data_IF_409735547453
#
_entry.id   IF_409735547453
#
_cell.length_a   1.000
_cell.length_b   1.000
_cell.length_c   1.000
_cell.angle_alpha   90.00
_cell.angle_beta   90.00
_cell.angle_gamma   90.00
#
_symmetry.space_group_name_H-M   'P 1'
#
loop_
_entity.id
_entity.type
_entity.pdbx_description
1 polymer ?
#
# COMPACT_ATOMS: atom_id res chain seq x y z
N UNK A 1 -11.80 -6.37 19.26
CA UNK A 1 -13.80 -5.84 19.29
C UNK A 1 -13.62 -4.47 18.72
N UNK A 2 -14.14 -4.22 18.05
CA UNK A 2 -14.30 -2.75 17.46
C UNK A 2 -14.80 -1.63 18.07
N UNK A 3 -15.05 -2.05 19.70
CA UNK A 3 -15.41 -1.32 20.42
C UNK A 3 -14.00 -0.85 21.70
N UNK A 4 -13.29 -1.33 21.03
CA UNK A 4 -12.06 -0.99 21.69
C UNK A 4 -10.70 -0.07 20.72
N UNK A 5 -10.91 -0.17 19.85
CA UNK A 5 -10.58 0.65 18.14
C UNK A 5 -11.09 2.20 18.36
N UNK A 6 -10.06 2.82 17.79
CA UNK A 6 -10.12 4.46 18.09
C UNK A 6 -11.26 4.94 17.00
N UNK A 7 -12.28 5.83 17.17
CA UNK A 7 -13.35 5.70 16.51
C UNK A 7 -12.74 6.68 15.47
N UNK A 8 -11.72 6.76 14.62
CA UNK A 8 -11.87 7.34 13.43
C UNK A 8 -11.34 5.93 12.83
N UNK A 9 -11.01 4.82 12.83
CA UNK A 9 -10.73 3.77 12.36
C UNK A 9 -12.29 2.98 11.73
N UNK A 10 -13.49 3.37 12.74
CA UNK A 10 -14.65 3.22 12.62
C UNK A 10 -15.30 3.29 11.84
N UNK A 11 -15.27 5.00 11.80
CA UNK A 11 -15.58 6.08 10.85
C UNK A 11 -15.24 5.74 9.38
N UNK A 12 -13.81 4.77 9.13
CA UNK A 12 -13.61 4.80 7.73
C UNK A 12 -14.81 3.56 6.80
N UNK A 13 -15.61 3.14 8.32
CA UNK A 13 -16.36 2.20 7.14
C UNK A 13 -17.45 2.72 6.62
N UNK A 14 -18.09 2.23 5.58
CA UNK A 14 -19.42 3.37 5.27
C UNK A 14 -20.80 2.75 6.07
N UNK A 15 -20.62 2.64 7.08
CA UNK A 15 -22.41 2.88 7.24
C UNK A 15 -23.03 3.86 7.32
N UNK A 16 -23.97 3.28 6.81
CA UNK A 16 -25.26 3.86 6.12
C UNK A 16 -26.59 3.20 6.73
N UNK A 17 -27.56 4.43 6.53
CA UNK A 17 -29.07 4.07 6.77
C UNK A 17 -29.88 4.07 5.47
N UNK A 18 -29.01 3.98 4.37
CA UNK A 18 -30.28 3.91 3.20
C UNK A 18 -29.45 3.10 2.42
N UNK A 19 -30.64 2.58 1.32
CA UNK A 19 -30.19 1.20 0.13
C UNK A 19 -28.96 1.58 -0.80
N UNK A 20 -28.09 2.01 -0.13
CA UNK A 20 -26.65 2.12 -1.36
C UNK A 20 -25.67 1.00 -1.03
N UNK A 21 -24.89 0.27 -1.89
CA UNK A 21 -24.90 -0.63 -1.96
C UNK A 21 -22.85 -0.09 -2.40
N UNK A 22 -22.87 1.34 -2.91
CA UNK A 22 -21.39 1.60 -2.88
C UNK A 22 -20.42 1.43 -1.96
N UNK A 23 -19.04 0.69 -2.09
CA UNK A 23 -18.30 1.08 -0.95
C UNK A 23 -17.68 2.36 -0.38
N UNK A 24 -17.34 3.03 -1.82
CA UNK A 24 -16.73 4.25 -2.61
C UNK A 24 -18.00 4.93 -2.71
N UNK A 25 -17.50 6.49 -2.24
CA UNK A 25 -18.51 7.74 -2.53
C UNK A 25 -17.77 8.57 -3.98
N UNK A 26 -16.68 7.96 -4.60
CA UNK A 26 -15.27 8.22 -5.02
C UNK A 26 -16.88 8.45 -6.81
N UNK A 27 -16.55 9.53 -7.42
CA UNK A 27 -17.05 9.95 -8.64
C UNK A 27 -16.61 9.34 -9.51
N UNK A 28 -14.97 9.14 -9.91
CA UNK A 28 -14.43 7.76 -10.59
C UNK A 28 -14.20 6.91 -10.13
N UNK A 29 -14.02 5.54 -10.32
CA UNK A 29 -13.45 4.61 -9.57
C UNK A 29 -13.47 3.59 -11.16
N UNK A 30 -12.26 2.87 -10.84
CA UNK A 30 -11.39 1.58 -11.80
C UNK A 30 -10.21 1.35 -11.05
N UNK A 31 -9.59 -0.10 -12.72
CA UNK A 31 -8.79 -0.08 -12.15
C UNK A 31 -7.84 -0.27 -13.91
N UNK A 32 -6.64 0.11 -13.70
CA UNK A 32 -6.09 0.41 -15.06
C UNK A 32 -6.04 -0.38 -16.01
N UNK A 33 -6.34 -0.61 -17.26
CA UNK A 33 -6.40 -1.82 -18.40
C UNK A 33 -4.95 -1.78 -18.55
N UNK A 34 -5.15 -3.17 -18.43
CA UNK A 34 -3.45 -3.55 -17.94
C UNK A 34 -2.57 -3.58 -16.87
N UNK A 35 -3.31 -3.22 -15.86
CA UNK A 35 -2.87 -3.51 -14.50
C UNK A 35 -1.93 -2.26 -14.11
N UNK A 36 -1.72 -2.20 -13.00
CA UNK A 36 -0.64 -0.79 -12.13
C UNK A 36 1.00 -0.63 -12.69
N UNK A 37 0.87 -2.17 -13.09
CA UNK A 37 2.72 -2.10 -13.65
C UNK A 37 2.45 -1.34 -14.98
N UNK A 38 2.14 -1.47 -15.70
CA UNK A 38 1.95 -0.81 -17.09
C UNK A 38 1.66 0.37 -16.76
N UNK A 39 0.60 1.22 -15.71
CA UNK A 39 0.26 2.35 -15.75
C UNK A 39 1.42 3.24 -15.36
N UNK A 40 2.87 2.31 -13.85
CA UNK A 40 3.59 2.84 -13.79
C UNK A 40 4.70 2.55 -14.62
N UNK A 41 4.94 1.84 -15.28
CA UNK A 41 5.55 2.16 -16.42
C UNK A 41 5.68 3.31 -17.65
N UNK A 42 4.26 3.40 -17.66
CA UNK A 42 3.89 4.93 -18.61
C UNK A 42 4.39 6.07 -18.26
N UNK A 43 4.34 6.14 -16.14
CA UNK A 43 4.59 6.97 -15.79
C UNK A 43 5.85 7.51 -15.69
N UNK A 44 6.56 6.51 -15.89
CA UNK A 44 8.21 6.43 -15.44
C UNK A 44 9.02 6.46 -17.31
N UNK A 45 8.19 6.75 -18.47
CA UNK A 45 8.70 6.63 -19.83
C UNK A 45 9.76 8.19 -19.31
N UNK A 46 11.25 7.80 -20.25
CA UNK A 46 12.03 8.73 -20.37
C UNK A 46 12.72 8.95 -19.16
N UNK A 47 12.48 8.41 -17.83
CA UNK A 47 13.38 8.78 -16.05
C UNK A 47 14.49 7.49 -16.41
N UNK A 48 15.52 7.61 -16.14
CA UNK A 48 16.09 6.30 -15.40
C UNK A 48 16.06 5.31 -14.60
N UNK A 49 15.18 3.80 -14.39
CA UNK A 49 14.88 2.78 -13.86
C UNK A 49 16.13 2.21 -13.35
N UNK A 50 16.64 2.19 -11.54
CA UNK A 50 17.24 1.12 -11.70
C UNK A 50 16.77 -0.02 -10.57
N UNK A 51 16.48 -1.08 -11.31
CA UNK A 51 15.88 -2.38 -10.44
C UNK A 51 16.95 -3.08 -9.75
N UNK A 52 16.03 -3.52 -8.16
CA UNK A 52 17.14 -4.51 -7.17
C UNK A 52 18.13 -3.59 -7.32
N UNK A 53 17.80 -1.90 -6.82
CA UNK A 53 19.06 -1.31 -6.33
C UNK A 53 18.05 -0.89 -5.27
N UNK A 54 19.47 -1.20 -3.69
CA UNK A 54 19.16 -0.44 -2.29
C UNK A 54 19.55 0.55 -1.86
N UNK A 55 18.62 1.50 -1.92
CA UNK A 55 19.28 2.72 -1.86
C UNK A 55 20.13 3.38 -0.41
N UNK A 56 19.84 2.53 0.83
CA UNK A 56 20.51 2.91 2.06
C UNK A 56 21.84 1.82 1.79
N UNK A 57 21.88 1.19 1.21
CA UNK A 57 22.96 -0.19 1.03
C UNK A 57 24.10 1.17 -0.05
N UNK A 58 23.40 1.80 -1.09
CA UNK A 58 24.22 2.56 -2.18
C UNK A 58 24.35 3.78 -1.86
N UNK A 59 23.86 4.19 -1.17
CA UNK A 59 23.73 5.74 -0.68
C UNK A 59 24.44 6.97 -0.98
N UNK A 60 25.73 6.13 -0.76
CA UNK A 60 27.41 7.05 -0.86
C UNK A 60 27.22 7.55 -2.40
N UNK A 61 26.90 6.63 -3.39
CA UNK A 61 27.45 6.33 -4.66
C UNK A 61 25.47 7.04 -5.29
N UNK A 62 24.87 6.23 -5.08
CA UNK A 62 23.50 7.47 -5.77
C UNK A 62 23.50 8.96 -5.08
N UNK A 63 23.44 9.45 -3.68
CA UNK A 63 23.67 10.87 -3.58
C UNK A 63 24.03 11.74 -4.22
N UNK A 64 25.21 11.21 -4.66
CA UNK A 64 26.14 12.17 -6.27
C UNK A 64 25.60 12.39 -7.42
N UNK A 65 24.14 11.61 -7.90
CA UNK A 65 23.90 11.58 -8.99
C UNK A 65 22.43 12.77 -9.16
N UNK A 66 22.22 13.36 -7.78
CA UNK A 66 21.08 14.16 -7.84
C UNK A 66 21.33 15.27 -6.81
N UNK A 67 20.87 16.69 -6.52
CA UNK A 67 20.86 17.31 -5.81
C UNK A 67 19.91 17.16 -4.88
N UNK A 68 18.82 16.57 -4.94
CA UNK A 68 17.41 16.13 -4.22
C UNK A 68 17.12 14.65 -4.15
N UNK A 69 16.96 13.98 -3.12
CA UNK A 69 16.56 12.67 -2.94
C UNK A 69 15.02 12.91 -2.42
N UNK A 70 14.05 11.89 -2.97
CA UNK A 70 12.40 11.69 -2.58
C UNK A 70 13.25 10.42 -2.31
N UNK A 71 12.41 10.35 -0.91
CA UNK A 71 12.99 8.94 0.15
C UNK A 71 11.31 8.54 0.39
N UNK A 72 11.06 7.23 -0.22
CA UNK A 72 9.55 7.01 0.47
C UNK A 72 9.33 5.28 1.04
N UNK A 73 10.87 4.72 1.27
CA UNK A 73 10.69 3.78 2.23
C UNK A 73 11.08 4.47 3.52
N UNK A 74 11.03 2.87 4.57
CA UNK A 74 10.69 3.44 6.37
C UNK A 74 11.33 4.66 6.48
N UNK A 75 10.89 5.08 7.18
CA UNK A 75 11.50 6.99 7.71
C UNK A 75 12.70 6.22 9.13
N UNK A 76 12.24 5.10 10.32
CA UNK A 76 12.79 4.87 11.07
C UNK A 76 14.36 3.90 10.33
N UNK A 77 13.97 3.04 8.68
CA UNK A 77 15.24 2.52 8.39
C UNK A 77 16.35 3.55 8.20
N UNK A 78 15.52 4.74 7.37
CA UNK A 78 16.53 5.64 6.84
C UNK A 78 17.58 6.33 7.76
N UNK A 79 17.05 6.48 9.28
CA UNK A 79 18.16 6.50 10.14
C UNK A 79 19.05 5.64 11.26
N UNK A 80 18.83 4.22 10.33
CA UNK A 80 19.22 3.52 11.42
C UNK A 80 18.54 2.67 12.50
N UNK A 81 17.37 3.22 12.23
CA UNK A 81 16.36 3.13 13.81
C UNK A 81 17.11 3.35 15.05
N UNK A 82 18.20 4.07 14.91
CA UNK A 82 18.60 4.90 16.09
C UNK A 82 17.76 5.50 17.34
N UNK A 83 16.37 5.89 17.09
CA UNK A 83 15.62 6.40 17.88
C UNK A 83 14.46 4.72 18.51
N UNK A 84 14.67 3.62 17.70
CA UNK A 84 13.72 2.63 17.92
C UNK A 84 13.12 2.21 16.47
N UNK A 85 12.25 1.34 16.35
CA UNK A 85 11.86 0.49 15.30
C UNK A 85 10.24 1.28 14.88
N UNK A 86 9.79 1.93 14.34
CA UNK A 86 8.73 1.95 13.95
C UNK A 86 7.42 0.65 13.95
N UNK A 87 6.07 0.34 14.24
CA UNK A 87 5.21 -0.84 14.11
C UNK A 87 4.63 -0.54 12.28
N UNK A 88 4.30 -2.01 12.22
CA UNK A 88 4.00 -2.13 11.10
C UNK A 88 2.74 -3.26 11.41
N UNK A 89 1.58 -2.88 10.42
CA UNK A 89 0.70 -4.51 10.13
C UNK A 89 1.40 -4.89 8.67
N UNK A 90 1.00 -6.18 8.78
CA UNK A 90 1.66 -6.90 7.51
C UNK A 90 0.69 -8.19 7.19
N UNK A 91 0.58 -8.65 5.90
CA UNK A 91 -0.69 -9.22 5.69
C UNK A 91 0.49 -10.61 4.82
N UNK A 92 -0.11 -11.98 5.17
CA UNK A 92 0.44 -13.30 4.40
C UNK A 92 -0.83 -13.37 3.37
N UNK A 93 -0.04 -14.05 2.51
CA UNK A 93 -1.29 -14.63 1.01
C UNK A 93 -0.60 -16.18 0.76
N UNK A 94 -1.61 -17.00 0.90
CA UNK A 94 -1.14 -18.18 0.71
C UNK A 94 -2.95 -18.40 -1.14
N UNK A 95 -1.65 -18.93 -2.26
CA UNK A 95 -2.29 -19.12 -3.28
C UNK A 95 -2.40 -20.12 -3.94
N UNK A 96 -3.30 -20.19 -4.33
CA UNK A 96 -3.96 -21.55 -5.12
C UNK A 96 -4.52 -21.45 -6.58
N UNK A 97 -4.27 -22.34 -7.93
CA UNK A 97 -4.65 -22.73 -8.69
C UNK A 97 -5.91 -23.79 -8.65
N UNK A 98 -7.13 -23.05 -9.14
CA UNK A 98 -8.18 -23.95 -9.15
C UNK A 98 -8.43 -24.58 -10.18
N UNK A 99 -8.59 -25.74 -10.54
CA UNK A 99 -9.38 -26.49 -11.84
C UNK A 99 -10.72 -26.08 -11.87
N UNK A 100 -11.77 -25.03 -11.55
CA UNK A 100 -12.43 -24.85 -12.17
C UNK A 100 -12.52 -23.39 -12.60
N UNK A 101 -13.78 -22.64 -13.15
CA UNK A 101 -14.06 -21.83 -14.22
C UNK A 101 -14.16 -20.66 -13.49
N UNK A 102 -14.78 -20.84 -12.10
CA UNK A 102 -15.62 -19.67 -10.80
C UNK A 102 -15.61 -20.24 -9.60
N UNK A 103 -14.66 -19.40 -8.99
CA UNK A 103 -14.75 -19.60 -7.28
C UNK A 103 -15.70 -18.72 -6.28
N UNK A 104 -16.48 -17.90 -6.76
CA UNK A 104 -16.81 -17.04 -6.03
C UNK A 104 -17.39 -15.57 -6.93
N UNK A 105 -17.38 -15.39 -8.03
CA UNK A 105 -17.66 -14.76 -9.35
C UNK A 105 -16.93 -13.11 -8.82
N UNK A 106 -16.43 -12.87 -8.49
CA UNK A 106 -16.11 -11.39 -7.83
C UNK A 106 -14.58 -11.39 -7.43
N UNK A 107 -13.49 -10.41 -7.13
CA UNK A 107 -12.68 -10.08 -8.06
C UNK A 107 -11.70 -9.85 -6.38
N UNK A 108 -12.77 -9.65 -5.12
CA UNK A 108 -12.30 -9.62 -3.65
C UNK A 108 -13.85 -9.61 -2.73
N UNK A 109 -13.85 -10.93 -1.86
CA UNK A 109 -14.99 -11.22 -0.96
C UNK A 109 -14.13 -10.90 0.56
N UNK A 110 -14.72 -9.68 1.14
CA UNK A 110 -14.12 -9.38 2.87
C UNK A 110 -15.12 -10.56 3.51
N UNK A 111 -13.73 -11.61 4.55
CA UNK A 111 -14.84 -12.03 5.41
C UNK A 111 -14.81 -11.57 6.74
N UNK A 112 -15.64 -11.26 7.60
CA UNK A 112 -16.29 -10.74 8.49
C UNK A 112 -16.68 -11.68 10.01
N UNK A 113 -16.48 -12.53 9.70
CA UNK A 113 -16.92 -14.04 10.52
C UNK A 113 -15.67 -14.26 11.37
N UNK A 114 -15.83 -14.59 12.49
CA UNK A 114 -14.84 -15.32 13.96
C UNK A 114 -14.19 -16.62 13.01
N UNK A 115 -14.83 -17.11 12.14
CA UNK A 115 -14.79 -18.83 12.06
C UNK A 115 -13.76 -18.53 10.84
N UNK A 116 -13.47 -17.51 10.06
CA UNK A 116 -12.79 -17.05 8.71
C UNK A 116 -11.16 -17.28 9.31
N UNK A 117 -10.47 -17.67 9.21
CA UNK A 117 -8.64 -17.58 9.71
C UNK A 117 -8.08 -16.16 8.57
N UNK A 118 -8.96 -16.08 7.41
CA UNK A 118 -8.27 -15.25 6.94
C UNK A 118 -9.43 -14.00 6.55
N UNK A 119 -8.68 -12.99 5.96
CA UNK A 119 -9.46 -11.57 6.16
C UNK A 119 -10.70 -11.60 4.50
N UNK A 120 -10.01 -12.02 3.87
CA UNK A 120 -10.22 -11.93 2.72
C UNK A 120 -9.29 -12.62 1.57
N UNK A 121 -10.51 -13.12 0.46
CA UNK A 121 -10.25 -13.87 -0.83
C UNK A 121 -10.56 -12.68 -1.69
N UNK A 122 -8.90 -12.96 -2.91
CA UNK A 122 -8.97 -12.66 -4.31
C UNK A 122 -9.24 -13.44 -5.09
N UNK A 123 -10.24 -13.53 -6.02
CA UNK A 123 -10.12 -14.44 -7.31
C UNK A 123 -9.59 -13.47 -8.40
N UNK A 124 -8.12 -13.55 -9.06
CA UNK A 124 -7.68 -12.56 -9.72
C UNK A 124 -7.79 -12.45 -11.15
N UNK A 125 -8.78 -13.51 -12.31
CA UNK A 125 -8.97 -13.12 -13.33
C UNK A 125 -10.19 -11.83 -12.89
N UNK A 126 -11.16 -11.96 -12.11
CA UNK A 126 -12.26 -10.89 -12.01
C UNK A 126 -11.44 -9.70 -12.25
N UNK A 127 -10.43 -9.25 -11.83
CA UNK A 127 -9.80 -7.91 -12.31
C UNK A 127 -9.75 -7.30 -13.74
N UNK A 128 -9.84 -8.49 -14.43
CA UNK A 128 -10.26 -8.51 -16.04
C UNK A 128 -11.30 -9.12 -16.42
N UNK A 129 -12.39 -9.36 -15.85
CA UNK A 129 -13.76 -9.90 -16.43
C UNK A 129 -13.76 -11.36 -16.66
N UNK A 130 -12.66 -11.79 -15.93
CA UNK A 130 -12.85 -13.50 -16.01
C UNK A 130 -12.43 -14.33 -17.46
N UNK A 131 -11.92 -13.24 -18.58
CA UNK A 131 -11.61 -13.53 -19.98
C UNK A 131 -10.39 -13.29 -20.10
N UNK A 132 -9.89 -13.90 -21.52
CA UNK A 132 -8.20 -13.90 -21.51
C UNK A 132 -8.23 -12.76 -22.51
N UNK A 133 -7.46 -12.68 -23.32
CA UNK A 133 -7.52 -11.76 -24.65
C UNK A 133 -7.85 -11.85 -25.74
N UNK A 134 -8.56 -12.99 -26.09
CA UNK A 134 -9.71 -13.28 -26.99
C UNK A 134 -10.75 -12.79 -26.91
N UNK A 135 -11.05 -13.06 -25.45
CA UNK A 135 -12.54 -13.04 -25.00
C UNK A 135 -13.14 -13.87 -24.58
N UNK A 136 -12.18 -15.36 -24.36
CA UNK A 136 -12.71 -16.60 -23.92
C UNK A 136 -13.08 -16.48 -22.25
N UNK A 137 -13.84 -17.29 -22.16
CA UNK A 137 -13.88 -17.46 -20.33
C UNK A 137 -12.63 -18.78 -20.28
N UNK A 138 -11.69 -17.98 -19.29
CA UNK A 138 -10.42 -18.88 -18.46
C UNK A 138 -11.01 -20.17 -17.70
N UNK A 139 -10.67 -21.43 -18.11
CA UNK A 139 -10.91 -22.55 -17.54
C UNK A 139 -10.92 -22.65 -16.42
N UNK A 140 -9.86 -22.60 -16.09
CA UNK A 140 -8.95 -22.03 -14.36
C UNK A 140 -9.27 -20.94 -14.09
N UNK A 141 -9.06 -21.14 -12.50
CA UNK A 141 -8.92 -19.72 -11.30
C UNK A 141 -7.86 -19.59 -10.55
N UNK A 142 -7.38 -18.52 -10.27
CA UNK A 142 -6.45 -18.51 -9.19
C UNK A 142 -6.68 -17.43 -8.23
N UNK A 143 -7.01 -18.18 -6.45
CA UNK A 143 -7.18 -17.48 -5.71
C UNK A 143 -5.72 -17.24 -4.12
N UNK A 144 -6.13 -16.05 -3.90
CA UNK A 144 -5.51 -15.75 -2.75
C UNK A 144 -6.27 -15.48 -1.61
N UNK A 145 -6.04 -16.38 -0.48
CA UNK A 145 -6.67 -16.21 0.73
C UNK A 145 -5.23 -15.25 1.27
N UNK A 146 -5.97 -14.09 2.08
CA UNK A 146 -5.39 -12.46 2.43
C UNK A 146 -5.20 -12.99 4.17
N UNK A 147 -4.19 -13.06 5.05
CA UNK A 147 -4.00 -13.73 6.40
C UNK A 147 -3.32 -12.17 6.70
N UNK A 148 -4.21 -11.66 8.24
CA UNK A 148 -4.08 -10.84 8.89
C UNK A 148 -2.49 -11.57 9.36
N UNK A 149 -1.25 -10.63 9.40
CA UNK A 149 -0.24 -10.94 10.36
C UNK A 149 0.57 -9.80 10.99
N UNK A 150 1.65 -10.60 12.37
CA UNK A 150 2.18 -9.24 13.01
C UNK A 150 3.16 -9.31 12.08
N UNK A 151 3.58 -7.78 11.95
CA UNK A 151 4.80 -7.32 11.32
C UNK A 151 6.26 -7.86 12.17
N UNK A 152 7.26 -7.97 11.41
CA UNK A 152 8.50 -7.72 11.93
C UNK A 152 9.36 -7.05 11.18
N UNK A 153 10.63 -6.95 11.88
CA UNK A 153 11.83 -6.14 10.81
C UNK A 153 12.22 -7.21 9.54
N UNK A 154 12.19 -7.09 8.15
CA UNK A 154 12.34 -7.81 7.25
C UNK A 154 10.81 -8.51 6.22
N UNK A 155 9.50 -8.25 7.32
CA UNK A 155 8.62 -8.68 6.71
C UNK A 155 7.84 -7.13 5.68
N UNK A 156 7.48 -7.25 4.87
CA UNK A 156 6.42 -5.87 3.97
C UNK A 156 6.05 -4.96 4.85
N UNK A 157 5.70 -4.03 4.91
CA UNK A 157 5.18 -2.70 5.82
C UNK A 157 3.85 -2.74 5.16
N UNK A 158 2.73 -3.00 5.34
CA UNK A 158 1.82 -2.80 4.68
C UNK A 158 0.38 -1.82 5.35
N UNK A 159 0.59 -1.74 6.73
CA UNK A 159 -0.10 -0.13 7.12
C UNK A 159 0.89 0.19 8.61
N UNK A 160 0.90 1.16 8.79
CA UNK A 160 1.38 2.07 10.05
C UNK A 160 0.09 1.74 11.08
N UNK A 161 0.96 1.17 12.52
CA UNK A 161 0.02 1.06 13.80
C UNK A 161 -0.04 2.82 14.11
N UNK A 162 -0.95 3.05 14.23
CA UNK A 162 -0.98 4.69 14.36
C UNK A 162 -1.42 4.71 15.79
N UNK A 163 -1.28 3.84 16.87
CA UNK A 163 -1.33 4.86 17.87
C UNK A 163 -0.76 5.59 18.89
N UNK A 164 -0.19 5.78 20.30
CA UNK A 164 0.17 7.15 20.76
C UNK A 164 1.88 6.90 20.77
N UNK A 165 2.48 5.71 21.01
CA UNK A 165 3.05 4.83 20.81
C UNK A 165 4.21 5.51 19.31
N UNK A 166 3.76 5.04 18.66
CA UNK A 166 4.08 5.28 17.62
C UNK A 166 4.34 6.60 16.31
N UNK A 167 3.05 7.05 16.99
CA UNK A 167 2.60 8.68 16.76
C UNK A 167 3.70 9.50 17.34
N UNK A 168 4.52 9.55 18.67
CA UNK A 168 5.17 9.88 19.49
C UNK A 168 6.75 9.85 18.59
N UNK A 169 7.11 8.39 19.04
CA UNK A 169 8.50 7.76 17.80
C UNK A 169 8.29 8.48 16.35
N UNK A 170 7.73 8.51 15.70
CA UNK A 170 7.36 9.42 14.20
C UNK A 170 7.70 10.45 14.51
N UNK A 171 7.53 11.17 15.19
CA UNK A 171 7.30 12.91 15.63
C UNK A 171 8.74 13.15 15.71
N UNK A 172 10.01 12.18 16.44
CA UNK A 172 11.25 12.65 16.76
C UNK A 172 11.58 12.22 15.59
N UNK A 173 11.42 11.37 14.91
CA UNK A 173 11.97 11.01 13.35
C UNK A 173 11.82 12.05 12.33
N UNK A 174 10.58 12.80 11.94
CA UNK A 174 10.08 13.57 11.94
C UNK A 174 10.85 15.08 11.97
N UNK A 175 11.30 15.44 13.35
CA UNK A 175 12.66 16.31 13.18
C UNK A 175 13.30 16.35 13.07
N UNK A 176 14.20 14.60 13.08
CA UNK A 176 15.23 14.69 12.76
C UNK A 176 15.33 14.53 10.88
N UNK A 177 14.34 14.81 10.32
CA UNK A 177 14.02 14.64 8.85
C UNK A 177 14.18 15.84 8.00
N UNK A 178 13.38 16.96 9.07
CA UNK A 178 13.31 18.13 8.91
C UNK A 178 14.67 19.03 9.03
N UNK A 179 15.61 18.27 9.57
CA UNK A 179 17.29 18.75 9.17
C UNK A 179 18.14 18.19 8.82
N UNK A 180 17.52 17.86 7.75
CA UNK A 180 18.27 17.46 6.53
C UNK A 180 17.80 18.07 5.19
N UNK A 181 19.04 18.42 4.63
CA UNK A 181 18.88 19.50 3.23
C UNK A 181 18.68 18.22 1.98
N UNK A 182 18.00 18.78 0.94
CA UNK A 182 18.29 18.14 -0.20
C UNK A 182 17.52 16.68 -0.02
N UNK A 183 16.93 16.43 1.33
CA UNK A 183 16.27 15.47 1.49
C UNK A 183 14.50 15.51 1.62
N UNK A 184 13.70 14.75 0.93
CA UNK A 184 11.84 14.74 1.19
C UNK A 184 11.37 13.71 1.36
N UNK A 185 11.12 13.15 2.75
CA UNK A 185 10.59 12.03 2.76
C UNK A 185 8.80 12.07 2.18
N UNK A 186 8.67 11.06 1.09
CA UNK A 186 7.04 11.08 0.96
C UNK A 186 6.91 9.50 1.20
N UNK A 187 5.28 9.34 1.00
CA UNK A 187 4.39 7.77 0.57
C UNK A 187 4.15 7.77 2.00
N UNK A 188 3.81 6.28 1.54
CA UNK A 188 3.01 5.87 3.51
C UNK A 188 4.36 5.74 4.17
N UNK A 189 5.38 5.07 3.93
CA UNK A 189 6.44 4.68 4.83
C UNK A 189 7.34 5.97 5.03
N UNK A 190 7.56 7.23 4.43
CA UNK A 190 8.29 7.57 4.74
C UNK A 190 7.43 8.89 5.46
N UNK A 191 6.37 9.04 5.50
CA UNK A 191 5.51 9.90 6.34
C UNK A 191 4.58 9.16 7.35
N UNK A 192 4.89 7.89 7.53
CA UNK A 192 4.78 7.25 8.51
C UNK A 192 2.82 7.36 8.75
N UNK A 193 2.26 7.46 7.36
CA UNK A 193 0.63 7.65 6.96
C UNK A 193 -0.03 6.78 6.42
N UNK A 194 -1.05 6.57 6.63
CA UNK A 194 -2.15 5.67 5.79
C UNK A 194 -2.53 6.24 4.48
N UNK A 195 -2.25 6.28 3.17
CA UNK A 195 -3.17 7.01 1.94
C UNK A 195 -3.62 5.74 1.36
N UNK A 196 -4.93 6.22 0.74
CA UNK A 196 -5.72 5.51 -0.40
C UNK A 196 -4.47 6.24 -1.67
N UNK A 197 -4.78 5.63 -2.76
CA UNK A 197 -3.51 5.73 -4.05
C UNK A 197 -4.20 7.26 -4.26
N UNK A 198 -4.94 7.27 -4.32
CA UNK A 198 -5.37 9.31 -4.84
C UNK A 198 -4.62 9.92 -4.28
N UNK A 199 -4.99 9.88 -2.62
CA UNK A 199 -4.54 10.52 -1.27
C UNK A 199 -3.03 11.14 -1.95
N UNK A 200 -2.26 9.56 -2.11
CA UNK A 200 -0.66 9.40 -1.84
C UNK A 200 -0.44 10.65 -3.01
N UNK A 201 -0.75 10.17 -4.23
CA UNK A 201 -0.61 10.73 -5.53
C UNK A 201 -1.12 12.33 -5.52
N UNK A 202 -2.09 12.65 -4.67
CA UNK A 202 -2.23 14.36 -4.20
C UNK A 202 -1.01 14.93 -3.25
N UNK A 203 -0.51 14.27 -2.46
CA UNK A 203 0.52 14.77 -1.53
C UNK A 203 1.76 14.59 -1.78
N UNK A 204 1.87 13.85 -3.28
CA UNK A 204 3.10 14.03 -4.11
C UNK A 204 3.49 14.36 -4.91
N UNK A 205 1.96 15.48 -5.44
CA UNK A 205 2.08 16.35 -6.63
C UNK A 205 2.33 17.60 -5.72
N UNK A 206 1.49 17.84 -4.47
CA UNK A 206 1.76 19.23 -3.52
C UNK A 206 3.30 19.25 -3.06
N UNK A 207 4.14 18.01 -3.13
CA UNK A 207 5.38 18.36 -2.30
C UNK A 207 6.23 18.38 -3.65
N UNK A 208 5.79 18.23 -4.47
CA UNK A 208 6.39 18.06 -5.85
C UNK A 208 6.42 20.05 -6.57
N UNK A 209 5.38 20.40 -6.30
CA UNK A 209 5.18 22.22 -6.63
C UNK A 209 6.08 23.08 -5.21
N UNK A 210 6.02 22.33 -3.68
CA UNK A 210 6.23 22.75 -2.66
C UNK A 210 8.09 23.32 -2.73
N UNK A 211 8.88 22.05 -3.80
CA UNK A 211 10.18 22.10 -3.68
C UNK A 211 10.78 21.41 -4.46
N UNK A 212 10.11 21.30 -5.62
CA UNK A 212 10.77 20.97 -6.92
C UNK A 212 10.48 22.12 -7.76
#
# INVERSE_FOLDING_TARGET
PCTELPAFIIKRLPVRFIFDNNYFNALYQGIPIGGYTRMVENMLKGIEVRLSTDYLKEKEELDKLASNVVYTGPIDEYFGYKLGTLEYRSVRFETEVLDMPNYQGNAAVNYTDEKSPYTRIIEHKWFEFGKDENGNELPKTVISREYSSEWKPGDDPYYPVNDEKNSLLYAEYKKLAEELDGVIFGGRLGEYKYYDMDAVVAAALDKAEERL
#
